data_IF_916575325504
#
_entry.id   IF_916575325504
#
_cell.length_a   1.000
_cell.length_b   1.000
_cell.length_c   1.000
_cell.angle_alpha   90.00
_cell.angle_beta   90.00
_cell.angle_gamma   90.00
#
_symmetry.space_group_name_H-M   'P 1'
#
loop_
_entity.id
_entity.type
_entity.pdbx_description
1 polymer ?
#
# COMPACT_ATOMS: atom_id res chain seq x y z
N UNK A 1 -15.87 -0.11 -14.93
CA UNK A 1 -15.15 -0.29 -16.15
C UNK A 1 -14.19 -0.68 -16.36
N UNK A 2 -13.06 -1.92 -16.12
CA UNK A 2 -11.92 -1.64 -16.15
C UNK A 2 -11.13 -1.06 -16.99
N UNK A 3 -10.28 -0.13 -16.05
CA UNK A 3 -9.09 0.78 -17.31
C UNK A 3 -8.64 -0.17 -18.62
N UNK A 4 -7.99 0.37 -19.44
CA UNK A 4 -7.51 -0.86 -20.59
C UNK A 4 -5.70 -1.45 -20.55
N UNK A 5 -5.74 -0.70 -19.08
CA UNK A 5 -4.40 -1.10 -18.58
C UNK A 5 -4.51 -2.54 -17.30
N UNK A 6 -5.82 -2.43 -17.58
CA UNK A 6 -5.72 -4.45 -16.18
C UNK A 6 -5.49 -5.62 -17.26
N UNK A 7 -5.47 -5.59 -18.41
CA UNK A 7 -5.62 -6.99 -19.14
C UNK A 7 -4.23 -6.91 -19.37
N UNK A 8 -3.16 -5.88 -19.48
CA UNK A 8 -1.82 -5.82 -19.96
C UNK A 8 -0.79 -6.09 -18.21
N UNK A 9 -1.70 -6.49 -17.14
CA UNK A 9 -0.69 -7.30 -15.85
C UNK A 9 -1.21 -8.04 -15.40
N UNK A 10 -2.22 -9.26 -16.15
CA UNK A 10 -2.61 -10.13 -15.63
C UNK A 10 -1.88 -11.40 -16.12
N UNK A 11 -1.30 -12.66 -15.43
CA UNK A 11 -1.17 -13.99 -15.88
C UNK A 11 -1.96 -14.61 -16.55
N UNK A 12 -1.85 -14.89 -17.90
CA UNK A 12 -2.54 -16.03 -18.68
C UNK A 12 -2.98 -17.36 -17.96
N UNK A 13 -2.22 -18.06 -16.95
CA UNK A 13 -2.56 -19.08 -16.17
C UNK A 13 -3.84 -18.84 -15.11
N UNK A 14 -3.11 -17.50 -13.98
CA UNK A 14 -3.60 -17.43 -12.79
C UNK A 14 -5.35 -16.46 -13.01
N UNK A 15 -4.91 -15.92 -14.25
CA UNK A 15 -5.81 -14.48 -14.44
C UNK A 15 -5.61 -13.50 -13.33
N UNK A 16 -5.21 -13.56 -12.14
CA UNK A 16 -4.70 -12.33 -11.28
C UNK A 16 -3.51 -11.65 -11.97
N UNK A 17 -3.49 -10.72 -10.83
CA UNK A 17 -1.96 -9.92 -11.57
C UNK A 17 -0.93 -10.58 -11.09
N UNK A 18 -0.48 -10.09 -12.14
CA UNK A 18 1.17 -11.04 -11.84
C UNK A 18 1.62 -10.91 -10.83
N UNK A 19 2.71 -12.30 -9.95
CA UNK A 19 3.06 -12.28 -8.71
C UNK A 19 4.40 -12.76 -9.20
N UNK A 20 5.22 -11.87 -9.12
CA UNK A 20 7.28 -12.51 -9.55
C UNK A 20 7.13 -13.13 -10.62
N UNK A 21 6.89 -12.02 -11.78
CA UNK A 21 6.75 -12.41 -13.57
C UNK A 21 8.03 -12.86 -13.70
N UNK A 22 7.68 -13.58 -14.74
CA UNK A 22 9.09 -14.08 -14.94
C UNK A 22 8.78 -14.01 -16.72
N UNK A 23 10.14 -13.90 -17.24
CA UNK A 23 10.17 -13.98 -19.06
C UNK A 23 10.42 -14.99 -19.22
N UNK A 24 10.16 -15.48 -20.33
CA UNK A 24 10.25 -16.76 -20.93
C UNK A 24 10.62 -16.21 -22.79
N UNK A 25 11.57 -17.30 -23.51
CA UNK A 25 12.52 -16.98 -24.32
C UNK A 25 11.39 -16.70 -25.78
N UNK A 26 9.62 -16.85 -25.93
CA UNK A 26 8.95 -16.30 -26.46
C UNK A 26 8.39 -14.92 -26.26
N UNK A 27 8.96 -14.61 -25.08
CA UNK A 27 8.52 -12.78 -24.41
C UNK A 27 7.10 -13.15 -23.74
N UNK A 28 6.51 -14.25 -23.50
CA UNK A 28 5.40 -14.47 -22.70
C UNK A 28 6.49 -14.07 -21.18
N UNK A 29 5.00 -13.58 -20.55
CA UNK A 29 5.49 -13.60 -18.99
C UNK A 29 4.45 -14.66 -18.24
N UNK A 30 4.68 -15.01 -17.18
CA UNK A 30 4.02 -15.53 -16.49
C UNK A 30 4.24 -15.22 -14.36
N UNK A 31 3.64 -15.84 -13.96
CA UNK A 31 3.72 -16.07 -12.73
C UNK A 31 5.12 -17.17 -12.48
N UNK A 32 6.14 -16.84 -11.46
CA UNK A 32 7.22 -17.75 -11.19
C UNK A 32 6.51 -19.31 -10.96
N UNK A 33 5.33 -19.15 -10.08
CA UNK A 33 4.73 -20.25 -9.35
C UNK A 33 3.86 -20.81 -10.54
N UNK A 34 3.22 -20.21 -11.44
CA UNK A 34 2.42 -20.52 -12.39
C UNK A 34 3.04 -21.47 -13.81
N UNK A 35 4.42 -21.07 -14.02
CA UNK A 35 5.23 -21.85 -14.65
C UNK A 35 5.75 -22.89 -14.24
N UNK A 36 6.27 -22.54 -13.19
CA UNK A 36 7.03 -23.89 -12.55
C UNK A 36 5.55 -25.38 -12.42
N UNK A 37 4.68 -24.45 -12.14
CA UNK A 37 3.64 -25.51 -11.97
C UNK A 37 3.19 -26.45 -13.17
N UNK A 38 2.87 -25.80 -14.07
CA UNK A 38 2.77 -26.01 -15.37
C UNK A 38 3.86 -26.77 -16.08
N UNK A 39 4.90 -26.61 -15.75
CA UNK A 39 6.55 -27.52 -16.22
C UNK A 39 6.32 -28.88 -15.38
N UNK A 40 6.05 -28.68 -14.08
CA UNK A 40 5.92 -30.03 -13.21
C UNK A 40 5.02 -30.96 -14.01
N UNK A 41 4.22 -30.51 -14.52
CA UNK A 41 2.71 -31.22 -15.38
C UNK A 41 3.71 -31.65 -16.46
N UNK A 42 4.26 -31.23 -17.21
CA UNK A 42 5.03 -31.10 -18.51
C UNK A 42 6.22 -31.21 -18.29
N UNK A 43 7.02 -32.30 -19.03
CA UNK A 43 8.34 -32.60 -18.99
C UNK A 43 8.57 -32.01 -20.34
N UNK A 44 8.17 -31.06 -21.21
CA UNK A 44 8.51 -30.39 -22.10
C UNK A 44 8.70 -28.86 -21.82
N UNK A 45 8.52 -28.47 -20.99
CA UNK A 45 8.51 -26.90 -20.16
C UNK A 45 8.04 -26.33 -21.72
N UNK A 46 6.86 -26.15 -22.19
CA UNK A 46 6.16 -25.35 -23.00
C UNK A 46 5.96 -24.02 -22.17
N UNK A 47 5.80 -23.34 -23.51
CA UNK A 47 5.03 -22.17 -22.83
C UNK A 47 3.39 -22.10 -23.30
N UNK A 48 2.63 -22.16 -21.95
CA UNK A 48 1.15 -21.96 -22.02
C UNK A 48 0.37 -21.36 -23.08
N UNK A 49 0.80 -20.10 -23.53
CA UNK A 49 0.23 -19.42 -24.63
C UNK A 49 0.33 -19.66 -25.99
N UNK A 50 2.01 -19.72 -26.53
CA UNK A 50 2.18 -20.52 -27.75
C UNK A 50 3.26 -21.88 -28.10
N UNK A 51 3.19 -22.25 -26.94
CA UNK A 51 3.65 -23.72 -27.19
C UNK A 51 4.90 -24.09 -27.45
N UNK A 52 5.66 -22.64 -27.55
CA UNK A 52 7.26 -22.76 -27.60
C UNK A 52 7.53 -23.32 -26.61
N UNK A 53 9.00 -24.15 -26.78
CA UNK A 53 9.68 -25.45 -25.66
C UNK A 53 10.38 -23.99 -25.46
N UNK A 54 10.88 -23.51 -23.84
CA UNK A 54 11.77 -23.00 -23.01
C UNK A 54 12.96 -23.54 -23.27
N UNK A 55 13.56 -22.91 -23.55
CA UNK A 55 15.50 -22.70 -23.52
C UNK A 55 15.97 -22.96 -22.04
N UNK A 56 15.04 -22.20 -21.29
CA UNK A 56 16.07 -22.03 -19.95
C UNK A 56 14.77 -23.00 -18.75
N UNK A 57 15.18 -23.72 -18.26
CA UNK A 57 14.69 -24.29 -16.82
C UNK A 57 14.32 -23.28 -15.93
N UNK A 58 14.87 -22.29 -15.63
CA UNK A 58 14.58 -21.16 -14.37
C UNK A 58 14.69 -19.72 -15.55
N UNK A 59 13.45 -19.35 -15.83
CA UNK A 59 13.55 -17.88 -16.72
C UNK A 59 13.79 -16.64 -15.79
N UNK A 60 14.15 -16.01 -16.55
CA UNK A 60 14.59 -14.38 -15.42
C UNK A 60 13.48 -13.87 -15.27
N UNK A 61 13.17 -13.26 -13.89
CA UNK A 61 12.63 -12.38 -13.19
C UNK A 61 11.94 -11.10 -14.35
N UNK A 62 11.02 -10.71 -14.92
CA UNK A 62 10.77 -9.49 -15.61
C UNK A 62 10.66 -8.06 -14.31
N UNK A 63 11.48 -7.34 -14.21
CA UNK A 63 11.73 -6.71 -12.97
C UNK A 63 10.44 -5.39 -13.71
N UNK A 64 10.73 -5.05 -14.97
CA UNK A 64 9.95 -4.16 -15.49
C UNK A 64 8.64 -4.48 -15.14
N UNK A 65 8.09 -5.72 -15.76
CA UNK A 65 6.30 -6.08 -15.17
C UNK A 65 6.31 -5.82 -14.08
N UNK A 66 7.01 -6.51 -12.79
CA UNK A 66 6.91 -6.63 -11.60
C UNK A 66 6.56 -5.15 -11.05
N UNK A 67 7.46 -4.21 -10.89
CA UNK A 67 7.21 -3.12 -10.98
C UNK A 67 5.53 -1.84 -11.13
N UNK A 68 5.46 -2.19 -12.38
CA UNK A 68 4.33 -2.09 -12.90
C UNK A 68 3.12 -2.58 -12.16
N UNK A 69 3.02 -3.72 -11.93
CA UNK A 69 2.21 -4.62 -11.36
C UNK A 69 2.00 -4.06 -9.52
N UNK A 70 3.31 -3.59 -9.12
CA UNK A 70 3.12 -3.46 -7.57
C UNK A 70 2.64 -2.03 -7.46
N UNK A 71 3.16 -1.00 -8.29
CA UNK A 71 2.79 0.23 -8.61
C UNK A 71 0.99 0.28 -8.90
N UNK A 72 0.09 -0.39 -9.91
CA UNK A 72 -1.12 -0.98 -10.17
C UNK A 72 -1.28 -1.01 -8.54
N UNK A 73 -1.00 -2.25 -8.11
CA UNK A 73 -1.68 -2.39 -6.98
C UNK A 73 -1.26 -1.71 -5.50
N UNK A 74 -0.25 -0.59 -5.51
CA UNK A 74 -0.56 0.13 -4.84
C UNK A 74 -1.61 1.52 -5.18
N UNK A 75 -1.29 1.57 -6.34
CA UNK A 75 -2.35 2.85 -6.84
C UNK A 75 -4.07 2.16 -6.55
N UNK A 76 -4.60 0.72 -6.30
CA UNK A 76 -5.16 0.41 -6.07
C UNK A 76 -5.52 0.14 -4.28
N UNK A 77 -4.29 0.01 -3.91
CA UNK A 77 -4.87 -0.23 -2.75
C UNK A 77 -5.06 1.45 -1.76
N UNK A 78 -4.45 2.51 -2.05
CA UNK A 78 -4.24 3.22 -1.52
C UNK A 78 -5.45 4.46 -1.95
N UNK A 79 -6.51 4.50 -0.73
CA UNK A 79 -7.30 5.43 -0.73
C UNK A 79 -8.85 4.12 -1.47
N UNK A 80 -8.85 3.32 -1.33
CA UNK A 80 -9.92 2.06 -2.01
C UNK A 80 -10.29 1.14 -0.61
N UNK A 81 -11.26 0.85 -0.52
CA UNK A 81 -12.36 0.27 0.56
C UNK A 81 -11.95 -1.25 0.55
N UNK A 82 -11.48 -2.15 0.96
CA UNK A 82 -10.69 -3.85 0.83
C UNK A 82 -12.38 -4.15 0.60
N UNK A 83 -13.53 -3.95 0.80
CA UNK A 83 -14.79 -4.78 0.85
C UNK A 83 -15.53 -4.49 -0.29
N UNK A 84 -15.44 -3.16 -1.01
CA UNK A 84 -16.66 -2.58 -1.91
C UNK A 84 -15.28 -1.99 -2.87
N UNK A 85 -14.53 -1.95 -3.13
CA UNK A 85 -13.35 -1.29 -3.94
C UNK A 85 -13.92 -0.23 -4.04
N UNK A 86 -14.60 0.81 -3.81
CA UNK A 86 -14.71 2.02 -3.50
C UNK A 86 -13.81 3.22 -3.13
N UNK A 87 -13.54 4.51 -3.36
CA UNK A 87 -13.02 5.29 -2.51
C UNK A 87 -13.09 5.47 -1.49
N UNK A 88 -11.71 5.06 -0.48
CA UNK A 88 -12.18 5.69 0.58
C UNK A 88 -12.49 7.47 0.85
N UNK A 89 -13.20 7.93 1.47
CA UNK A 89 -13.28 9.54 1.69
C UNK A 89 -14.26 10.34 2.81
N UNK A 90 -14.10 9.35 3.28
CA UNK A 90 -14.99 9.19 4.83
C UNK A 90 -14.12 8.60 5.98
N UNK A 91 -14.11 9.29 7.00
CA UNK A 91 -13.61 8.74 8.84
C UNK A 91 -14.86 8.60 9.84
N UNK A 92 -14.75 7.58 10.10
CA UNK A 92 -15.75 7.11 11.08
C UNK A 92 -14.72 7.46 12.64
N UNK A 93 -15.64 8.28 13.33
CA UNK A 93 -14.77 9.09 14.66
C UNK A 93 -14.87 7.97 15.70
N UNK A 94 -16.06 7.23 15.79
CA UNK A 94 -16.37 6.14 16.37
C UNK A 94 -15.13 5.00 16.98
N UNK A 95 -15.14 4.03 15.52
CA UNK A 95 -14.01 3.42 14.77
C UNK A 95 -13.10 3.73 14.80
N UNK A 96 -12.81 5.02 14.65
CA UNK A 96 -10.91 5.63 13.98
C UNK A 96 -10.65 5.09 12.99
N UNK A 97 -11.58 4.51 11.53
CA UNK A 97 -11.73 3.99 10.12
C UNK A 97 -12.08 4.67 9.47
N UNK A 98 -11.11 4.49 8.11
CA UNK A 98 -11.28 5.03 6.85
C UNK A 98 -12.85 4.14 6.14
N UNK A 99 -13.60 4.88 5.68
CA UNK A 99 -14.43 4.43 5.31
C UNK A 99 -15.53 4.66 3.92
N UNK A 100 -15.84 3.92 2.52
CA UNK A 100 -15.91 4.74 1.69
C UNK A 100 -17.84 5.20 1.82
N UNK A 101 -18.24 5.24 0.38
CA UNK A 101 -19.60 6.04 0.91
C UNK A 101 -20.30 4.71 0.54
N UNK A 102 -20.59 3.40 0.30
CA UNK A 102 -21.18 1.86 0.69
C UNK A 102 -20.86 1.90 1.99
N UNK A 103 -19.64 1.63 2.81
CA UNK A 103 -19.65 1.57 4.10
C UNK A 103 -20.92 2.63 4.87
N UNK A 104 -20.49 3.41 4.85
CA UNK A 104 -21.39 4.87 5.30
C UNK A 104 -23.28 4.09 5.45
N UNK A 105 -23.77 3.58 4.31
CA UNK A 105 -24.93 3.16 4.69
C UNK A 105 -24.79 1.50 5.19
N UNK A 106 -24.07 0.95 5.35
CA UNK A 106 -24.13 -0.49 6.07
C UNK A 106 -24.70 -0.19 7.44
N UNK A 107 -25.53 -1.11 7.94
CA UNK A 107 -25.68 -1.59 9.39
C UNK A 107 -24.46 -1.26 10.52
N UNK A 108 -23.39 -1.39 10.06
CA UNK A 108 -22.12 -1.16 10.91
C UNK A 108 -22.27 0.31 11.69
N UNK A 109 -22.44 1.40 10.41
CA UNK A 109 -21.94 2.61 11.09
C UNK A 109 -22.71 3.45 10.97
N UNK A 110 -24.67 2.81 10.75
CA UNK A 110 -25.68 3.34 10.42
C UNK A 110 -26.17 5.21 11.99
N UNK A 111 -25.38 4.50 12.66
CA UNK A 111 -25.08 5.23 13.66
C UNK A 111 -24.06 6.18 14.73
N UNK A 112 -23.37 6.09 13.71
CA UNK A 112 -21.23 6.47 14.10
C UNK A 112 -21.31 7.98 13.61
N UNK A 113 -20.29 8.53 14.19
CA UNK A 113 -20.50 9.98 13.74
C UNK A 113 -19.56 9.95 12.43
N UNK A 114 -19.49 10.41 11.35
CA UNK A 114 -18.62 10.62 10.06
C UNK A 114 -18.46 11.98 9.91
N UNK A 115 -17.47 11.56 9.49
CA UNK A 115 -17.12 12.98 8.45
C UNK A 115 -15.65 12.83 7.40
N UNK A 116 -15.85 13.97 6.27
CA UNK A 116 -14.39 13.83 5.60
C UNK A 116 -13.50 13.39 5.84
N UNK A 117 -12.64 12.93 5.07
CA UNK A 117 -11.35 12.74 5.72
C UNK A 117 -10.47 14.06 5.83
N UNK A 118 -10.73 14.94 4.63
CA UNK A 118 -10.05 16.16 4.99
C UNK A 118 -10.74 16.77 6.39
N UNK A 119 -12.09 17.09 6.53
CA UNK A 119 -12.03 17.95 7.94
C UNK A 119 -11.77 16.68 8.80
N UNK A 120 -11.13 15.14 9.37
CA UNK A 120 -11.02 14.16 10.22
C UNK A 120 -9.74 14.95 10.25
N UNK A 121 -9.13 14.95 9.56
CA UNK A 121 -7.04 15.21 9.17
C UNK A 121 -7.14 16.52 9.65
N UNK A 122 -7.62 17.56 9.49
CA UNK A 122 -7.69 19.07 10.52
C UNK A 122 -7.78 18.89 11.63
N UNK A 123 -8.91 18.45 11.93
CA UNK A 123 -9.68 18.52 13.68
C UNK A 123 -8.40 17.21 14.61
N UNK A 124 -7.97 16.51 13.39
CA UNK A 124 -7.10 15.37 14.38
C UNK A 124 -5.35 16.76 14.54
N UNK A 125 -5.36 16.88 13.59
CA UNK A 125 -3.80 18.15 13.32
C UNK A 125 -4.00 18.81 14.67
N UNK A 126 -5.07 19.87 14.66
CA UNK A 126 -5.02 20.46 15.33
C UNK A 126 -4.71 20.31 17.02
N UNK A 127 -5.83 18.38 17.56
CA UNK A 127 -5.43 18.21 18.53
C UNK A 127 -4.37 17.91 19.26
N UNK A 128 -3.88 17.16 18.07
CA UNK A 128 -2.51 17.09 17.98
C UNK A 128 -1.38 18.26 18.82
N UNK A 129 -1.30 19.33 17.68
CA UNK A 129 -1.00 20.48 18.29
C UNK A 129 -1.04 20.58 19.81
N UNK A 130 -2.78 20.97 19.75
CA UNK A 130 -2.67 21.39 21.12
C UNK A 130 -2.09 20.38 22.19
N UNK A 131 -2.02 19.33 22.34
CA UNK A 131 -1.42 18.31 22.91
C UNK A 131 -0.02 18.14 23.10
N UNK A 132 0.54 18.87 22.30
CA UNK A 132 2.61 18.92 21.59
C UNK A 132 3.46 20.25 21.98
N UNK A 133 2.10 21.42 22.34
CA UNK A 133 2.43 22.48 22.20
C UNK A 133 2.97 22.44 24.27
N UNK A 134 2.13 22.32 24.89
CA UNK A 134 3.17 22.07 26.61
C UNK A 134 3.71 21.13 26.76
N UNK A 135 4.80 20.16 25.62
CA UNK A 135 5.71 19.30 25.84
C UNK A 135 6.48 20.22 25.08
N UNK A 136 6.06 21.02 24.15
CA UNK A 136 7.35 21.90 23.82
C UNK A 136 7.82 23.11 24.42
N UNK A 137 6.82 22.98 25.38
CA UNK A 137 7.11 24.63 25.61
C UNK A 137 7.77 24.27 27.33
N UNK A 138 7.46 23.14 27.83
CA UNK A 138 8.14 22.31 28.70
C UNK A 138 9.57 21.94 28.68
N UNK A 139 10.45 21.63 27.43
CA UNK A 139 11.26 21.13 26.88
C UNK A 139 11.90 22.20 27.13
N UNK A 140 11.74 23.60 26.65
CA UNK A 140 12.37 24.81 26.20
C UNK A 140 12.38 25.54 27.77
N UNK A 141 11.36 25.10 28.58
CA UNK A 141 11.65 25.93 29.82
C UNK A 141 13.35 24.93 30.75
N UNK A 142 12.74 23.26 30.30
CA UNK A 142 14.35 22.66 31.21
C UNK A 142 15.29 23.09 30.82
N UNK A 143 15.47 23.28 29.17
CA UNK A 143 16.33 23.73 28.24
C UNK A 143 17.19 25.11 29.17
N UNK A 144 16.06 25.92 28.93
CA UNK A 144 16.65 27.51 29.99
C UNK A 144 17.63 27.32 31.17
N UNK A 145 16.69 27.09 32.01
CA UNK A 145 16.66 26.61 33.37
C UNK A 145 18.22 25.65 33.41
N UNK A 146 18.56 24.74 32.64
CA UNK A 146 20.31 23.90 32.25
C UNK A 146 20.71 25.15 31.73
N UNK A 147 20.71 25.65 30.71
CA UNK A 147 21.76 26.66 30.67
C UNK A 147 21.75 27.95 31.79
N UNK A 148 20.43 28.66 32.68
CA UNK A 148 21.03 29.43 33.59
C UNK A 148 21.50 28.87 34.80
N UNK A 149 21.73 27.61 34.96
CA UNK A 149 22.60 26.83 35.95
C UNK A 149 23.83 26.50 35.69
N UNK A 150 23.97 26.21 35.16
CA UNK A 150 25.63 26.34 34.10
C UNK A 150 25.95 27.98 34.18
N UNK A 151 25.48 28.51 33.83
CA UNK A 151 26.06 29.80 33.97
C UNK A 151 26.44 30.73 35.16
N UNK A 152 25.26 30.45 36.23
CA UNK A 152 25.50 31.34 37.29
C UNK A 152 25.57 30.11 38.23
N UNK A 153 25.29 28.70 38.33
CA UNK A 153 25.99 28.50 39.25
C UNK A 153 27.03 27.14 39.52
N UNK A 154 27.62 27.52 38.58
CA UNK A 154 28.98 26.99 38.04
C UNK A 154 30.01 27.99 37.19
N UNK A 155 30.51 29.35 37.29
CA UNK A 155 31.21 29.99 37.22
C UNK A 155 32.50 29.66 37.26
N UNK A 156 33.06 28.92 36.04
CA UNK A 156 34.25 28.37 35.47
C UNK A 156 35.17 28.82 36.23
N UNK A 157 36.04 28.04 37.61
CA UNK A 157 36.86 28.47 38.29
C UNK A 157 38.00 28.59 37.08
#
# INVERSE_FOLDING_TARGET
>A
MASRSEENLSCPVCRDVFQDPVLLSCSHSFCRVCIEGCWTEDTNQQCPVCRTRSLQSNPPGNLALKNLCEAFLLERAVGRCSLHSEELRLFCLNDEQLLCVVCLHSEAHKCHNIKPIDEAARDNKKNLQELLDPLCAARNMKVKYTVYVKINVYPRL
#
